data_IF_886394229857
#
_entry.id   IF_886394229857
#
_cell.length_a   1.000
_cell.length_b   1.000
_cell.length_c   1.000
_cell.angle_alpha   90.00
_cell.angle_beta   90.00
_cell.angle_gamma   90.00
#
_symmetry.space_group_name_H-M   'P 1'
#
loop_
_entity.id
_entity.type
_entity.pdbx_description
1 polymer ?
#
# COMPACT_ATOMS: atom_id res chain seq x y z
N UNK A 1 2.67 -2.39 -20.37
CA UNK A 1 3.22 -2.62 -18.95
C UNK A 1 2.64 -1.59 -17.68
N UNK A 2 1.32 -2.28 -17.51
CA UNK A 2 0.48 -1.25 -17.14
C UNK A 2 0.79 -1.39 -15.22
N UNK A 3 0.27 -0.10 -14.93
CA UNK A 3 0.44 0.21 -13.65
C UNK A 3 -1.00 1.12 -13.22
N UNK A 4 -0.81 1.02 -12.02
CA UNK A 4 -1.81 2.45 -11.47
C UNK A 4 -0.73 3.58 -10.94
N UNK A 5 -1.43 4.54 -10.77
CA UNK A 5 -0.78 6.07 -10.53
C UNK A 5 -1.11 5.87 -8.50
N UNK A 6 -0.24 6.31 -8.03
CA UNK A 6 -0.75 6.60 -6.72
C UNK A 6 -0.45 8.04 -6.61
N UNK A 7 -0.86 8.84 -5.07
CA UNK A 7 -0.14 9.92 -4.94
C UNK A 7 -0.78 9.53 -3.00
N UNK A 8 -0.44 10.77 -2.15
CA UNK A 8 -1.22 10.90 -0.98
C UNK A 8 -2.35 11.24 -1.04
N UNK A 9 -3.21 10.61 -0.19
CA UNK A 9 -4.53 10.67 -0.08
C UNK A 9 -4.79 11.88 1.00
N UNK A 10 -5.23 13.01 0.50
CA UNK A 10 -5.59 14.39 1.24
C UNK A 10 -7.50 14.20 1.31
N UNK A 11 -7.78 14.40 2.92
CA UNK A 11 -9.05 14.91 2.82
C UNK A 11 -8.99 16.06 4.01
N UNK A 12 -10.06 16.86 3.43
CA UNK A 12 -10.12 18.26 4.30
C UNK A 12 -9.49 19.12 4.75
N UNK A 13 -8.05 19.02 3.28
CA UNK A 13 -6.94 19.65 3.59
C UNK A 13 -5.91 18.72 4.03
N UNK A 14 -5.67 17.75 5.34
CA UNK A 14 -4.95 17.16 5.52
C UNK A 14 -4.59 15.58 4.94
N UNK A 15 -3.18 15.43 5.02
CA UNK A 15 -3.02 14.32 4.76
C UNK A 15 -3.17 13.00 5.24
N UNK A 16 -4.03 12.33 5.35
CA UNK A 16 -4.81 11.56 6.26
C UNK A 16 -3.74 9.84 5.65
N UNK A 17 -3.52 9.80 4.34
CA UNK A 17 -2.06 8.61 4.21
C UNK A 17 -1.06 9.24 3.43
N UNK A 18 0.28 9.10 3.92
CA UNK A 18 1.35 9.48 2.88
C UNK A 18 1.37 8.98 1.70
N UNK A 19 2.46 9.30 0.63
CA UNK A 19 2.79 8.56 -0.31
C UNK A 19 3.59 6.88 0.26
N UNK A 20 3.95 7.58 0.71
CA UNK A 20 5.03 6.40 1.57
C UNK A 20 4.44 5.11 2.09
N UNK A 21 3.61 5.69 2.86
CA UNK A 21 2.56 4.88 3.41
C UNK A 21 2.09 4.01 2.75
N UNK A 22 1.84 3.98 1.26
CA UNK A 22 0.94 3.61 0.03
C UNK A 22 2.00 2.83 -0.78
N UNK A 23 2.96 2.93 -1.03
CA UNK A 23 3.87 2.44 -2.31
C UNK A 23 4.39 1.60 -1.18
N UNK A 24 4.43 1.86 0.12
CA UNK A 24 5.74 0.11 0.53
C UNK A 24 5.27 -0.95 0.86
N UNK A 25 6.52 -1.74 0.58
CA UNK A 25 5.80 -2.87 -0.44
C UNK A 25 5.66 -3.21 -1.81
N UNK A 26 5.64 -2.42 -2.54
CA UNK A 26 5.10 -2.07 -4.18
C UNK A 26 6.32 -2.17 -4.52
N UNK A 27 5.91 -2.40 -5.91
CA UNK A 27 7.40 -2.07 -7.44
C UNK A 27 6.88 -1.18 -8.12
N UNK A 28 7.38 0.09 -8.43
CA UNK A 28 7.42 0.70 -9.50
C UNK A 28 7.71 0.50 -11.31
N UNK A 29 6.45 0.90 -11.71
CA UNK A 29 6.69 0.23 -13.66
C UNK A 29 8.17 1.05 -14.27
N UNK A 30 8.23 2.09 -13.80
CA UNK A 30 8.83 3.24 -13.94
C UNK A 30 9.83 3.58 -13.21
N UNK A 31 11.02 4.10 -14.10
CA UNK A 31 12.45 4.72 -13.45
C UNK A 31 11.84 5.94 -12.12
N UNK A 32 12.49 5.98 -11.24
CA UNK A 32 12.09 7.00 -10.44
C UNK A 32 13.51 7.90 -10.18
N UNK A 33 12.76 8.94 -11.01
CA UNK A 33 14.19 10.19 -10.70
C UNK A 33 13.68 11.42 -9.57
N UNK A 34 15.03 11.85 -9.18
CA UNK A 34 14.60 13.23 -8.61
C UNK A 34 13.90 14.05 -8.76
N UNK A 35 12.89 14.88 -8.36
CA UNK A 35 11.98 15.65 -9.62
C UNK A 35 13.11 16.86 -9.49
N UNK A 36 13.56 17.62 -8.59
CA UNK A 36 14.58 18.60 -8.56
C UNK A 36 16.17 18.47 -9.12
N UNK A 37 16.42 17.30 -9.02
CA UNK A 37 18.31 17.30 -9.84
C UNK A 37 17.53 15.86 -10.97
N UNK A 38 16.70 15.76 -10.94
CA UNK A 38 17.17 14.48 -12.56
C UNK A 38 17.74 13.25 -12.40
N UNK A 39 18.42 13.28 -11.03
CA UNK A 39 18.93 12.18 -10.75
C UNK A 39 17.97 10.44 -10.31
N UNK A 40 18.49 9.47 -10.89
CA UNK A 40 18.17 8.18 -10.36
C UNK A 40 18.34 7.86 -9.25
N UNK A 41 17.00 7.78 -8.83
CA UNK A 41 16.92 7.16 -6.94
C UNK A 41 16.84 5.88 -7.06
N UNK A 42 15.38 4.88 -7.36
CA UNK A 42 15.28 3.67 -8.38
C UNK A 42 15.14 3.67 -9.90
N UNK A 43 15.11 2.18 -9.81
CA UNK A 43 14.82 1.34 -10.80
C UNK A 43 13.53 0.76 -11.11
N UNK A 44 12.76 0.96 -12.27
CA UNK A 44 12.11 0.41 -12.55
C UNK A 44 12.13 -1.28 -12.29
N UNK A 45 11.01 -1.53 -11.27
CA UNK A 45 11.22 -3.55 -10.49
C UNK A 45 11.49 -3.40 -9.38
N UNK A 46 12.46 -2.16 -8.70
CA UNK A 46 12.62 -2.28 -7.40
C UNK A 46 11.82 -2.18 -6.22
N UNK A 47 11.84 -3.23 -5.38
CA UNK A 47 11.00 -3.58 -4.13
C UNK A 47 11.12 -2.47 -3.32
N UNK A 48 10.23 -1.46 -2.98
CA UNK A 48 10.53 -0.45 -2.17
C UNK A 48 10.33 -0.84 -0.44
N UNK A 49 11.24 -0.66 0.47
CA UNK A 49 10.76 -1.01 1.61
C UNK A 49 10.87 0.20 2.54
N UNK A 50 11.25 0.12 3.62
CA UNK A 50 11.31 0.90 4.30
C UNK A 50 12.10 2.59 4.55
N UNK A 51 13.40 1.99 4.26
CA UNK A 51 14.70 3.15 4.00
C UNK A 51 14.41 3.72 2.21
N UNK A 52 13.73 2.67 1.26
CA UNK A 52 13.35 3.97 0.19
C UNK A 52 12.24 4.50 0.23
N UNK A 53 11.38 4.88 1.42
CA UNK A 53 10.22 5.35 1.94
C UNK A 53 11.06 6.72 2.17
N UNK A 54 11.73 6.50 3.07
CA UNK A 54 12.64 7.92 3.68
C UNK A 54 12.66 8.41 2.87
N UNK A 55 13.37 7.89 1.71
CA UNK A 55 14.35 8.24 0.41
C UNK A 55 13.24 9.14 -0.33
N UNK A 56 12.23 8.66 -0.81
CA UNK A 56 10.63 8.99 -1.94
C UNK A 56 10.05 10.17 -1.49
N UNK A 57 10.14 10.40 0.00
CA UNK A 57 9.82 11.70 1.04
C UNK A 57 10.56 12.57 1.29
N UNK A 58 11.60 12.48 1.82
CA UNK A 58 12.65 13.17 1.56
C UNK A 58 13.26 14.13 -0.43
N UNK A 59 12.94 13.67 -1.24
CA UNK A 59 12.59 13.59 -2.46
C UNK A 59 11.80 14.67 -3.02
N UNK A 60 10.14 14.71 -1.86
CA UNK A 60 8.98 15.42 -2.43
C UNK A 60 8.26 15.03 -3.62
N UNK A 61 8.27 13.60 -3.56
CA UNK A 61 7.87 12.67 -4.89
C UNK A 61 6.55 12.97 -4.24
N UNK A 62 5.63 13.42 -5.24
CA UNK A 62 4.04 13.66 -5.36
C UNK A 62 3.69 12.46 -5.87
N UNK A 63 3.20 11.97 -6.64
CA UNK A 63 3.06 10.87 -7.61
C UNK A 63 3.65 9.71 -7.91
N UNK A 64 3.32 8.85 -8.13
CA UNK A 64 4.05 7.03 -8.24
C UNK A 64 3.27 6.26 -8.99
N UNK A 65 3.75 5.77 -10.10
CA UNK A 65 3.48 4.32 -10.81
C UNK A 65 3.91 3.29 -10.20
N UNK A 66 3.39 2.43 -9.70
CA UNK A 66 3.45 1.41 -9.22
C UNK A 66 2.71 0.34 -10.03
N UNK A 67 3.15 -0.92 -9.90
CA UNK A 67 2.38 -2.36 -10.73
C UNK A 67 1.53 -2.62 -9.09
N UNK A 68 0.26 -3.55 -9.87
CA UNK A 68 -0.74 -3.87 -9.42
C UNK A 68 -1.17 -4.91 -9.56
N UNK A 69 -2.03 -5.81 -8.63
CA UNK A 69 -2.66 -6.92 -9.53
C UNK A 69 -3.81 -6.79 -10.42
N UNK A 70 -4.20 -5.79 -9.89
CA UNK A 70 -5.39 -5.14 -11.05
C UNK A 70 -4.95 -5.15 -12.66
N UNK A 71 -3.66 -4.72 -12.38
CA UNK A 71 -3.19 -4.35 -13.80
C UNK A 71 -2.42 -5.78 -14.14
N UNK A 72 -2.19 -6.90 -13.49
CA UNK A 72 -1.43 -8.05 -13.77
C UNK A 72 -2.36 -8.76 -14.86
N UNK A 73 -1.45 -8.98 -15.83
CA UNK A 73 -1.51 -10.03 -17.43
C UNK A 73 -1.63 -11.36 -17.00
N UNK A 74 -0.87 -11.91 -15.72
CA UNK A 74 -1.09 -13.34 -15.45
C UNK A 74 -2.53 -13.73 -15.53
N UNK A 75 -2.82 -14.95 -15.82
CA UNK A 75 -3.93 -15.42 -16.20
C UNK A 75 -5.02 -15.94 -15.43
N UNK A 76 -4.02 -16.64 -14.37
CA UNK A 76 -4.45 -17.59 -12.92
C UNK A 76 -3.49 -17.02 -12.02
N UNK A 77 -4.29 -16.50 -10.85
CA UNK A 77 -3.40 -15.61 -10.04
C UNK A 77 -2.54 -14.41 -10.38
N UNK A 78 -1.75 -14.18 -9.44
CA UNK A 78 -1.11 -12.45 -9.21
C UNK A 78 0.67 -12.57 -9.62
N UNK A 79 1.19 -12.50 -9.58
CA UNK A 79 3.06 -12.37 -10.34
C UNK A 79 3.04 -11.91 -9.16
N UNK A 80 4.56 -12.26 -8.33
CA UNK A 80 5.00 -11.76 -7.24
C UNK A 80 5.24 -10.54 -7.67
N UNK A 81 5.61 -10.12 -8.38
CA UNK A 81 6.67 -8.52 -8.99
C UNK A 81 5.21 -7.50 -9.08
N UNK A 82 4.04 -7.81 -9.23
CA UNK A 82 2.66 -7.56 -8.98
C UNK A 82 1.87 -6.62 -7.95
N UNK A 83 2.42 -8.22 -6.79
CA UNK A 83 1.75 -7.87 -5.53
C UNK A 83 2.79 -7.34 -4.52
N UNK A 84 3.86 -8.13 -4.87
CA UNK A 84 4.77 -7.03 -4.25
C UNK A 84 5.38 -7.69 -2.91
N UNK A 85 5.90 -7.15 -1.71
CA UNK A 85 6.07 -7.69 -0.16
C UNK A 85 5.13 -8.28 0.27
N UNK A 86 5.55 -9.74 0.93
CA UNK A 86 3.95 -10.43 1.91
C UNK A 86 4.33 -9.33 3.04
N UNK A 87 3.03 -8.74 3.44
CA UNK A 87 3.02 -8.06 4.87
C UNK A 87 3.44 -8.38 6.21
N UNK A 88 2.86 -9.87 6.52
CA UNK A 88 3.07 -10.87 7.22
C UNK A 88 4.62 -11.02 7.84
N UNK A 89 5.25 -11.12 6.73
CA UNK A 89 6.27 -11.79 6.76
C UNK A 89 7.47 -10.59 6.64
N UNK A 90 7.63 -9.58 5.74
CA UNK A 90 8.37 -8.56 5.36
C UNK A 90 9.19 -8.58 4.24
N UNK A 91 9.27 -9.85 3.79
CA UNK A 91 9.79 -10.15 2.89
C UNK A 91 9.23 -9.98 1.12
N UNK A 92 9.62 -10.41 0.13
CA UNK A 92 9.23 -10.40 -1.30
C UNK A 92 7.68 -12.11 -1.20
N UNK A 93 7.00 -11.98 -1.84
CA UNK A 93 5.34 -13.28 -1.75
C UNK A 93 6.37 -14.20 -1.96
N UNK A 94 6.65 -15.34 -1.36
CA UNK A 94 6.66 -16.58 -2.07
C UNK A 94 5.87 -17.15 -3.12
N UNK A 95 6.69 -17.91 -4.03
CA UNK A 95 5.87 -18.28 -5.08
C UNK A 95 4.78 -19.95 -4.77
N UNK A 96 3.64 -19.55 -4.79
CA UNK A 96 2.83 -20.82 -4.59
C UNK A 96 1.68 -19.86 -3.14
N UNK A 97 1.99 -18.70 -2.68
CA UNK A 97 1.61 -18.14 -1.81
C UNK A 97 -0.39 -17.92 -1.68
N UNK A 98 -0.87 -18.44 -0.73
CA UNK A 98 -2.60 -18.14 -1.23
C UNK A 98 -2.79 -16.93 -1.13
N UNK A 99 -2.38 -15.80 -1.65
CA UNK A 99 -2.19 -14.32 -1.38
C UNK A 99 -4.16 -13.80 -1.15
N UNK A 100 -5.13 -14.84 -2.38
CA UNK A 100 -6.29 -14.46 -2.52
C UNK A 100 -6.98 -14.77 -1.04
N UNK A 101 -6.99 -15.62 -0.50
CA UNK A 101 -7.50 -16.22 0.71
C UNK A 101 -7.35 -15.24 1.78
N UNK A 102 -5.58 -14.96 1.84
CA UNK A 102 -5.40 -14.24 2.76
C UNK A 102 -5.76 -12.63 2.67
N UNK A 103 -5.94 -12.22 1.45
CA UNK A 103 -6.42 -10.87 1.26
C UNK A 103 -7.89 -10.98 1.68
N UNK A 104 -8.85 -11.74 1.72
CA UNK A 104 -10.41 -12.01 2.38
C UNK A 104 -10.42 -12.17 3.70
N UNK A 105 -9.44 -12.68 4.15
CA UNK A 105 -9.47 -12.78 5.50
C UNK A 105 -9.46 -11.43 6.14
N UNK A 106 -8.14 -11.09 5.71
CA UNK A 106 -7.75 -9.52 6.15
C UNK A 106 -8.79 -8.33 5.92
N UNK A 107 -9.73 -8.68 5.04
CA UNK A 107 -10.92 -7.64 5.33
C UNK A 107 -11.63 -8.39 6.05
N UNK A 108 -12.26 -9.97 5.87
CA UNK A 108 -13.55 -10.13 6.41
C UNK A 108 -13.38 -10.42 7.78
N UNK A 109 -12.28 -10.49 8.87
CA UNK A 109 -11.83 -10.61 9.86
C UNK A 109 -12.19 -9.00 10.78
N UNK A 110 -11.51 -8.34 10.66
CA UNK A 110 -11.91 -7.08 10.61
C UNK A 110 -13.05 -6.47 11.29
N UNK A 111 -14.06 -6.68 9.52
CA UNK A 111 -15.40 -6.31 9.40
C UNK A 111 -16.42 -7.16 10.57
N UNK A 112 -16.07 -8.34 10.59
CA UNK A 112 -16.95 -9.08 11.52
C UNK A 112 -16.53 -8.41 13.05
N UNK A 113 -15.59 -8.14 13.33
CA UNK A 113 -15.14 -7.26 14.57
C UNK A 113 -15.75 -6.13 14.93
N UNK A 114 -15.77 -4.85 13.79
CA UNK A 114 -16.15 -3.89 13.67
C UNK A 114 -17.56 -3.83 13.82
N UNK A 115 -18.40 -4.84 13.12
CA UNK A 115 -19.91 -4.67 13.73
C UNK A 115 -20.16 -5.51 14.93
N UNK A 116 -19.60 -6.39 15.37
CA UNK A 116 -19.60 -6.83 16.71
C UNK A 116 -19.16 -5.65 17.96
N UNK A 117 -18.66 -4.92 17.70
CA UNK A 117 -18.40 -3.68 18.52
C UNK A 117 -19.02 -2.63 18.71
N UNK A 118 -19.65 -2.59 17.34
CA UNK A 118 -20.04 -0.98 16.88
C UNK A 118 -21.89 -1.52 17.58
N UNK A 119 -22.29 -2.56 17.34
CA UNK A 119 -23.49 -2.57 17.85
C UNK A 119 -23.78 -3.11 18.95
N UNK A 120 -23.01 -3.46 19.32
CA UNK A 120 -23.24 -3.86 21.40
C UNK A 120 -22.52 -2.69 22.27
N UNK A 121 -22.00 -1.57 21.26
CA UNK A 121 -21.83 0.01 22.09
C UNK A 121 -22.98 0.86 21.78
N UNK A 122 -23.67 0.61 21.08
CA UNK A 122 -24.03 1.35 20.19
C UNK A 122 -26.20 1.90 20.61
N UNK A 123 -25.78 1.43 21.58
CA UNK A 123 -27.09 1.56 22.75
C UNK A 123 -27.00 2.69 24.07
N UNK A 124 -25.55 3.26 23.93
CA UNK A 124 -25.22 4.05 24.50
C UNK A 124 -24.31 5.40 23.77
N UNK A 125 -24.37 6.42 23.34
CA UNK A 125 -23.95 7.76 22.49
C UNK A 125 -22.75 7.27 23.39
N UNK A 126 -21.59 7.28 23.57
CA UNK A 126 -20.35 7.64 23.71
C UNK A 126 -19.51 7.59 22.15
N UNK A 127 -19.59 8.66 21.54
CA UNK A 127 -18.56 8.94 20.19
C UNK A 127 -17.03 9.07 21.43
N UNK A 128 -16.55 7.80 21.22
CA UNK A 128 -14.79 8.08 22.10
C UNK A 128 -14.05 8.27 20.72
N UNK A 129 -13.80 9.55 19.99
CA UNK A 129 -12.87 9.87 19.22
C UNK A 129 -11.69 9.47 19.62
N UNK A 130 -11.22 8.12 19.70
CA UNK A 130 -9.70 7.95 20.06
C UNK A 130 -8.57 8.24 18.73
N UNK A 131 -8.40 9.08 18.31
CA UNK A 131 -7.65 9.99 17.87
C UNK A 131 -6.07 9.45 18.84
N UNK A 132 -5.55 7.99 18.34
CA UNK A 132 -4.37 7.55 18.97
C UNK A 132 -3.15 8.43 18.41
N UNK A 133 -2.65 9.42 20.12
CA UNK A 133 -1.42 10.05 19.96
C UNK A 133 -0.55 8.79 20.31
#
# INVERSE_FOLDING_TARGET
KNGITLGAVIESGEVTVSLGQRVLGRTPVDDILHPATGELLFKAGHLLDEADVDVLEEANIEELRIRSGLTCETRNGICATCYGRDLARGTPVNMGEAVGVIAAQSIGEPGTQLTMRTFHIGGTAQVVDTSFL
#
